data_IF_037174990148
#
_entry.id   IF_037174990148
#
_cell.length_a   1.000
_cell.length_b   1.000
_cell.length_c   1.000
_cell.angle_alpha   90.00
_cell.angle_beta   90.00
_cell.angle_gamma   90.00
#
_symmetry.space_group_name_H-M   'P 1'
#
loop_
_entity.id
_entity.type
_entity.pdbx_description
1 polymer ?
#
# COMPACT_ATOMS: atom_id res chain seq x y z
N UNK A 1 17.47 -2.87 -38.99
CA UNK A 1 17.83 -3.12 -37.75
C UNK A 1 15.82 -3.23 -37.39
N UNK A 2 15.61 -4.58 -37.19
CA UNK A 2 14.66 -4.88 -36.79
C UNK A 2 14.46 -5.21 -35.16
N UNK A 3 14.31 -4.24 -34.32
CA UNK A 3 14.52 -4.52 -32.89
C UNK A 3 13.16 -5.37 -32.36
N UNK A 4 13.10 -6.71 -32.76
CA UNK A 4 12.82 -7.39 -31.82
C UNK A 4 13.42 -8.00 -30.54
N UNK A 5 12.72 -7.04 -29.68
CA UNK A 5 13.12 -7.50 -28.22
C UNK A 5 13.01 -8.87 -28.09
N UNK A 6 14.09 -9.44 -28.07
CA UNK A 6 14.14 -11.13 -28.07
C UNK A 6 13.71 -11.21 -26.36
N UNK A 7 12.64 -12.27 -26.07
CA UNK A 7 12.51 -12.69 -24.57
C UNK A 7 14.12 -12.64 -23.71
N UNK A 8 14.70 -13.86 -24.73
CA UNK A 8 15.88 -14.11 -24.07
C UNK A 8 16.78 -12.87 -23.37
N UNK A 9 16.90 -11.85 -24.27
CA UNK A 9 17.69 -10.78 -23.89
C UNK A 9 17.07 -9.88 -22.84
N UNK A 10 15.36 -9.80 -22.85
CA UNK A 10 14.76 -9.35 -21.41
C UNK A 10 15.32 -10.26 -20.12
N UNK A 11 15.33 -11.29 -20.47
CA UNK A 11 15.82 -12.21 -18.71
C UNK A 11 16.84 -11.88 -18.63
N UNK A 12 17.52 -11.71 -19.64
CA UNK A 12 19.43 -12.00 -19.49
C UNK A 12 19.64 -10.74 -18.86
N UNK A 13 19.05 -9.26 -18.95
CA UNK A 13 19.12 -7.95 -18.81
C UNK A 13 19.11 -7.96 -17.18
N UNK A 14 17.74 -8.76 -17.12
CA UNK A 14 17.04 -8.64 -15.43
C UNK A 14 18.25 -9.21 -14.54
N UNK A 15 18.59 -10.62 -15.19
CA UNK A 15 19.90 -11.41 -13.93
C UNK A 15 20.58 -10.53 -14.28
N UNK A 16 21.50 -9.56 -15.08
CA UNK A 16 22.39 -9.04 -15.21
C UNK A 16 22.36 -7.85 -13.93
N UNK A 17 21.02 -7.37 -13.43
CA UNK A 17 20.90 -6.04 -13.52
C UNK A 17 20.12 -6.68 -11.78
N UNK A 18 20.31 -7.60 -11.75
CA UNK A 18 18.86 -8.22 -10.47
C UNK A 18 19.65 -6.55 -9.31
N UNK A 19 20.75 -6.67 -8.96
CA UNK A 19 21.35 -6.04 -7.66
C UNK A 19 20.29 -4.51 -7.89
N UNK A 20 20.33 -3.78 -9.20
CA UNK A 20 19.66 -2.62 -9.17
C UNK A 20 18.31 -2.89 -8.98
N UNK A 21 17.43 -3.73 -9.60
CA UNK A 21 15.75 -3.91 -8.93
C UNK A 21 15.97 -4.50 -7.56
N UNK A 22 16.67 -5.14 -6.82
CA UNK A 22 16.44 -5.00 -5.41
C UNK A 22 16.66 -4.18 -5.14
N UNK A 23 17.55 -3.05 -4.72
CA UNK A 23 17.51 -1.80 -4.43
C UNK A 23 16.87 -1.01 -4.73
N UNK A 24 16.75 -0.63 -5.73
CA UNK A 24 15.22 -0.16 -6.17
C UNK A 24 13.83 -0.56 -5.33
N UNK A 25 13.49 -1.77 -5.84
CA UNK A 25 12.30 -2.60 -4.91
C UNK A 25 12.47 -1.83 -3.35
N UNK A 26 13.37 -2.03 -2.52
CA UNK A 26 13.90 -2.05 -1.16
C UNK A 26 13.82 -0.19 -0.78
N UNK A 27 14.30 0.61 -1.31
CA UNK A 27 14.09 1.72 -1.67
C UNK A 27 12.58 2.22 -2.00
N UNK A 28 11.61 1.50 -2.65
CA UNK A 28 10.88 1.82 -3.09
C UNK A 28 9.47 1.62 -1.79
N UNK A 29 9.95 0.49 -1.18
CA UNK A 29 9.43 -0.42 -0.16
C UNK A 29 9.49 0.18 1.25
N UNK A 30 11.02 0.65 1.38
CA UNK A 30 11.22 1.66 2.46
C UNK A 30 10.31 2.60 2.80
N UNK A 31 10.02 3.56 1.62
CA UNK A 31 9.70 4.99 1.23
C UNK A 31 8.02 4.40 1.43
N UNK A 32 7.41 3.60 0.61
CA UNK A 32 6.08 3.42 0.98
C UNK A 32 5.51 3.08 1.91
N UNK A 33 6.43 2.56 2.97
CA UNK A 33 6.06 2.07 4.46
C UNK A 33 6.12 3.54 5.27
N UNK A 34 7.03 3.76 4.99
CA UNK A 34 7.42 5.23 6.22
C UNK A 34 5.76 5.91 5.73
N UNK A 35 5.59 5.94 4.43
CA UNK A 35 4.94 7.44 3.91
C UNK A 35 3.29 6.45 4.86
N UNK A 36 2.82 5.02 4.48
CA UNK A 36 2.07 4.71 5.19
C UNK A 36 1.80 4.49 6.66
N UNK A 37 2.44 4.78 7.17
CA UNK A 37 2.82 4.67 8.74
C UNK A 37 2.35 5.73 9.23
N UNK A 38 3.13 7.23 8.61
CA UNK A 38 3.13 8.33 9.23
C UNK A 38 2.43 9.15 8.76
N UNK A 39 2.15 8.96 7.08
CA UNK A 39 1.44 10.05 6.59
C UNK A 39 -0.56 9.46 6.59
N UNK A 40 -0.62 8.11 6.29
CA UNK A 40 -2.18 7.73 6.30
C UNK A 40 -2.75 7.09 7.90
N UNK A 41 -3.10 7.75 7.91
CA UNK A 41 -3.89 7.68 9.30
C UNK A 41 -4.95 6.57 9.28
N UNK A 42 -5.04 5.64 9.89
CA UNK A 42 -6.47 4.83 9.83
C UNK A 42 -7.72 5.64 9.71
N UNK A 43 -8.60 5.26 9.11
CA UNK A 43 -9.93 5.69 9.21
C UNK A 43 -10.62 4.64 9.44
N UNK A 44 -11.86 5.07 10.09
CA UNK A 44 -12.60 3.78 10.54
C UNK A 44 -14.21 4.10 10.17
N UNK A 45 -14.81 3.25 9.56
CA UNK A 45 -16.38 3.25 8.30
C UNK A 45 -16.77 2.68 10.22
N UNK A 46 -18.16 3.68 10.45
CA UNK A 46 -19.01 3.54 11.40
C UNK A 46 -20.52 3.56 10.59
N UNK A 47 -21.05 2.07 10.56
CA UNK A 47 -22.74 2.01 9.76
C UNK A 47 -23.91 1.84 10.12
N UNK A 48 -24.48 2.76 10.24
CA UNK A 48 -25.67 2.48 10.66
C UNK A 48 -27.24 2.39 9.63
N UNK A 49 -28.25 1.61 9.91
CA UNK A 49 -28.96 1.32 8.77
C UNK A 49 -30.52 1.82 9.12
N UNK A 50 -30.87 2.48 8.70
CA UNK A 50 -32.29 3.04 8.49
C UNK A 50 -33.01 2.13 7.49
N UNK A 51 -33.99 1.54 8.12
CA UNK A 51 -35.59 0.49 7.67
C UNK A 51 -36.73 1.63 7.27
N UNK A 52 -36.96 1.82 5.95
CA UNK A 52 -37.77 2.36 5.58
C UNK A 52 -38.67 2.12 5.06
N UNK A 53 -40.32 1.60 5.53
CA UNK A 53 -41.25 0.87 5.18
C UNK A 53 -41.63 -0.46 5.98
N UNK A 54 -42.92 -0.40 6.31
CA UNK A 54 -43.14 -2.38 6.69
C UNK A 54 -42.58 -3.36 6.10
N UNK A 55 -41.49 -4.13 6.64
CA UNK A 55 -41.20 -5.44 6.28
C UNK A 55 -42.27 -6.60 5.86
N UNK A 56 -43.41 -6.31 6.72
CA UNK A 56 -44.84 -7.23 6.92
C UNK A 56 -45.44 -6.42 5.71
N UNK A 57 -46.02 -7.17 4.58
CA UNK A 57 -47.26 -6.75 3.89
C UNK A 57 -48.35 -6.98 4.71
N UNK A 58 -49.31 -6.27 4.99
CA UNK A 58 -50.26 -6.87 5.37
C UNK A 58 -51.15 -7.21 4.33
N UNK A 59 -51.37 -8.12 4.21
CA UNK A 59 -52.44 -9.36 3.10
C UNK A 59 -53.66 -7.56 2.45
N UNK A 60 -53.26 -7.04 1.67
CA UNK A 60 -53.96 -6.10 0.77
C UNK A 60 -53.64 -4.65 0.40
N UNK A 61 -52.37 -4.32 0.85
CA UNK A 61 -51.87 -3.09 0.44
C UNK A 61 -51.32 -3.35 -0.30
N UNK A 62 -50.91 -3.28 -1.95
CA UNK A 62 -50.20 -2.97 -2.70
C UNK A 62 -49.61 -1.74 -2.66
N UNK A 63 -48.24 -1.51 -1.92
CA UNK A 63 -47.48 -0.07 -1.79
C UNK A 63 -46.87 -0.73 -2.89
N UNK A 64 -47.14 0.08 -3.70
CA UNK A 64 -46.02 0.45 -5.14
C UNK A 64 -44.88 0.10 -5.58
N UNK A 65 -44.06 -0.46 -6.15
CA UNK A 65 -42.88 -0.67 -5.87
C UNK A 65 -42.00 0.45 -5.87
N UNK A 66 -42.60 1.32 -6.82
CA UNK A 66 -42.37 2.78 -7.60
C UNK A 66 -42.12 3.46 -5.97
N UNK A 67 -43.55 3.13 -5.58
CA UNK A 67 -43.69 4.38 -4.59
C UNK A 67 -42.42 4.46 -3.58
N UNK A 68 -41.82 3.08 -2.99
CA UNK A 68 -41.23 2.95 -1.93
C UNK A 68 -39.41 3.11 -2.66
N UNK A 69 -39.72 3.15 -3.93
CA UNK A 69 -38.25 3.50 -4.67
C UNK A 69 -37.98 5.01 -4.72
N UNK A 70 -39.08 5.63 -4.89
CA UNK A 70 -39.18 7.31 -4.87
C UNK A 70 -38.74 7.39 -3.11
N UNK A 71 -39.38 6.94 -2.22
CA UNK A 71 -38.93 7.45 -1.11
C UNK A 71 -37.61 7.10 -0.42
N UNK A 72 -37.19 6.01 -1.03
CA UNK A 72 -35.69 5.65 -1.00
C UNK A 72 -35.06 6.58 -1.39
N UNK A 73 -35.05 6.99 -2.15
CA UNK A 73 -34.40 8.13 -3.15
C UNK A 73 -34.19 9.57 -2.21
N UNK A 74 -35.62 10.10 -2.25
CA UNK A 74 -35.87 10.97 -0.97
C UNK A 74 -34.79 11.06 0.22
N UNK A 75 -35.21 9.89 0.65
CA UNK A 75 -34.35 9.77 1.89
C UNK A 75 -32.93 9.76 1.45
N UNK A 76 -32.64 9.11 1.23
CA UNK A 76 -30.99 9.56 0.46
C UNK A 76 -30.75 10.78 0.50
N UNK A 77 -31.02 11.65 -0.10
CA UNK A 77 -31.35 13.03 -0.46
C UNK A 77 -31.34 13.96 0.74
N UNK A 78 -32.19 13.34 1.24
CA UNK A 78 -32.41 13.91 2.50
C UNK A 78 -31.61 14.00 3.57
N UNK A 79 -31.01 12.67 4.03
CA UNK A 79 -29.99 13.03 4.51
C UNK A 79 -28.68 13.56 4.30
N UNK A 80 -28.23 13.82 2.95
CA UNK A 80 -27.04 14.87 2.54
C UNK A 80 -27.91 16.06 2.51
N UNK A 81 -28.84 16.50 2.83
CA UNK A 81 -29.73 17.82 2.91
C UNK A 81 -28.95 18.76 3.66
N UNK A 82 -28.55 20.10 3.92
CA UNK A 82 -28.56 21.05 4.63
C UNK A 82 -29.38 21.38 5.81
N UNK A 83 -30.36 20.69 6.18
CA UNK A 83 -31.70 20.34 6.81
C UNK A 83 -31.01 19.70 8.12
N UNK A 84 -30.17 18.69 7.64
CA UNK A 84 -29.67 17.75 8.36
C UNK A 84 -28.16 17.59 9.13
N UNK A 85 -27.46 18.01 8.01
CA UNK A 85 -25.71 18.41 8.22
C UNK A 85 -25.62 19.44 9.36
N UNK A 86 -26.96 20.78 9.07
CA UNK A 86 -26.26 21.70 9.58
C UNK A 86 -26.80 21.52 11.01
N UNK A 87 -28.13 20.98 11.32
CA UNK A 87 -28.25 20.38 12.49
C UNK A 87 -27.29 19.62 13.11
N UNK A 88 -26.93 18.43 12.77
CA UNK A 88 -25.40 17.76 13.59
C UNK A 88 -24.30 18.94 13.50
N UNK A 89 -24.05 19.83 12.45
CA UNK A 89 -23.03 20.49 12.99
C UNK A 89 -23.03 21.31 13.76
N UNK A 90 -23.89 22.35 14.29
CA UNK A 90 -24.41 22.81 15.42
C UNK A 90 -24.17 22.14 16.27
N UNK A 91 -24.58 21.16 16.50
CA UNK A 91 -24.72 19.81 17.80
C UNK A 91 -23.46 19.57 18.31
N UNK A 92 -22.24 19.23 17.29
CA UNK A 92 -20.86 18.92 17.58
C UNK A 92 -19.55 19.89 17.19
N UNK A 93 -20.25 21.16 17.01
CA UNK A 93 -19.32 22.25 16.71
C UNK A 93 -17.85 22.06 15.35
N UNK A 94 -18.72 21.39 14.11
CA UNK A 94 -17.94 20.88 13.39
C UNK A 94 -17.82 22.13 12.07
N UNK A 95 -17.40 22.18 11.26
CA UNK A 95 -16.88 23.31 10.30
C UNK A 95 -17.89 22.67 9.35
N UNK A 96 -18.22 23.86 8.62
CA UNK A 96 -19.47 23.86 7.48
C UNK A 96 -18.40 23.15 6.47
N UNK A 97 -19.38 21.53 5.50
CA UNK A 97 -18.42 21.20 4.61
C UNK A 97 -17.34 20.20 4.87
N UNK A 98 -17.10 19.90 5.99
CA UNK A 98 -16.54 18.77 6.63
C UNK A 98 -16.99 17.74 6.92
N UNK A 99 -18.13 17.80 7.48
CA UNK A 99 -19.69 16.75 7.30
C UNK A 99 -19.89 16.02 6.10
N UNK A 100 -20.16 16.82 5.38
CA UNK A 100 -20.45 16.29 4.12
C UNK A 100 -19.39 15.25 3.71
N UNK A 101 -18.27 15.42 3.67
CA UNK A 101 -16.89 14.52 3.08
C UNK A 101 -17.08 13.31 3.86
N UNK A 102 -17.51 13.33 5.58
CA UNK A 102 -17.02 11.89 5.86
C UNK A 102 -18.56 11.17 5.93
N UNK A 103 -19.47 11.31 4.96
CA UNK A 103 -20.90 10.87 5.46
C UNK A 103 -21.08 10.37 3.60
N UNK A 104 -21.51 8.72 3.57
CA UNK A 104 -21.93 8.18 2.70
C UNK A 104 -23.23 7.57 2.91
N UNK A 105 -23.91 8.53 1.76
CA UNK A 105 -25.27 6.77 2.07
C UNK A 105 -25.62 5.82 0.54
N UNK A 106 -25.77 4.80 1.27
CA UNK A 106 -25.96 3.78 0.25
C UNK A 106 -27.26 3.40 0.05
N UNK A 107 -27.77 2.59 -0.31
CA UNK A 107 -28.66 1.42 -0.50
C UNK A 107 -28.32 0.45 -1.29
N UNK A 108 -28.73 -0.89 -1.11
CA UNK A 108 -28.51 -1.80 -1.98
C UNK A 108 -29.94 -2.53 -2.58
N UNK A 109 -29.66 -2.49 -4.31
CA UNK A 109 -30.52 -2.73 -5.40
C UNK A 109 -31.54 -4.03 -4.20
N UNK A 110 -33.16 -3.60 -4.72
CA UNK A 110 -34.24 -3.80 -3.95
C UNK A 110 -34.13 -4.22 -2.35
N UNK A 111 -33.52 -3.63 -1.70
CA UNK A 111 -33.12 -3.39 -0.11
C UNK A 111 -34.14 -1.69 0.05
N UNK A 112 -34.96 -1.97 1.54
CA UNK A 112 -36.17 -1.20 1.89
C UNK A 112 -35.10 -0.52 3.16
N UNK A 113 -33.65 -0.83 2.99
CA UNK A 113 -32.56 -0.43 3.93
C UNK A 113 -31.79 0.71 3.39
N UNK A 114 -31.60 1.30 3.89
CA UNK A 114 -30.62 2.97 3.61
C UNK A 114 -29.65 2.58 4.69
N UNK A 115 -28.20 2.50 4.39
CA UNK A 115 -26.81 2.34 4.87
C UNK A 115 -26.31 3.82 5.28
N UNK A 116 -25.97 4.46 6.25
CA UNK A 116 -25.54 5.54 6.26
C UNK A 116 -24.15 5.22 7.01
N UNK A 117 -23.09 5.26 6.10
CA UNK A 117 -21.84 5.50 6.10
C UNK A 117 -21.16 6.40 6.64
N UNK A 118 -20.60 6.71 7.99
CA UNK A 118 -19.61 7.77 8.52
C UNK A 118 -17.94 7.09 8.37
N UNK A 119 -17.38 8.22 8.14
CA UNK A 119 -16.07 8.03 8.05
C UNK A 119 -15.27 9.16 8.90
N UNK A 120 -14.34 8.47 9.92
CA UNK A 120 -13.44 9.62 10.74
C UNK A 120 -11.80 8.76 11.08
N UNK A 121 -11.05 9.19 11.70
CA UNK A 121 -9.84 8.67 11.72
C UNK A 121 -9.94 8.35 13.58
N UNK A 122 -10.91 8.16 14.29
CA UNK A 122 -11.04 7.74 15.32
C UNK A 122 -12.53 7.12 15.55
N UNK A 123 -12.79 6.01 15.83
CA UNK A 123 -13.69 4.95 16.16
C UNK A 123 -14.49 5.27 16.76
N UNK A 124 -14.75 6.17 17.73
CA UNK A 124 -15.66 6.31 18.63
C UNK A 124 -16.39 7.77 18.09
N UNK A 125 -15.87 8.60 17.03
CA UNK A 125 -16.34 9.91 16.50
C UNK A 125 -17.12 9.14 15.65
N UNK A 126 -16.56 8.35 15.04
CA UNK A 126 -17.25 7.71 13.51
C UNK A 126 -18.75 7.07 13.86
N UNK A 127 -18.43 6.48 15.24
CA UNK A 127 -20.05 6.08 15.98
C UNK A 127 -20.66 6.91 16.13
N UNK A 128 -20.93 8.37 16.56
CA UNK A 128 -20.94 9.13 17.82
C UNK A 128 -22.14 10.16 16.38
N UNK A 129 -20.58 10.50 15.21
CA UNK A 129 -21.60 10.53 14.03
C UNK A 129 -22.57 9.95 13.19
N UNK A 130 -22.06 8.91 13.26
CA UNK A 130 -23.36 8.08 12.85
C UNK A 130 -24.76 7.52 13.23
N UNK A 131 -24.28 7.80 14.63
CA UNK A 131 -25.69 7.93 15.09
C UNK A 131 -26.26 9.18 15.42
N UNK A 132 -25.75 10.19 15.69
CA UNK A 132 -26.34 11.39 15.57
C UNK A 132 -26.88 12.10 14.19
N UNK A 133 -26.02 11.85 12.92
CA UNK A 133 -26.73 11.79 10.96
C UNK A 133 -27.89 11.06 11.49
N UNK A 134 -28.03 9.63 11.24
CA UNK A 134 -29.36 8.85 11.25
C UNK A 134 -30.06 9.52 12.23
N UNK A 135 -30.12 9.25 13.49
CA UNK A 135 -31.52 9.78 14.46
C UNK A 135 -31.70 11.19 13.99
N UNK A 136 -30.97 12.17 13.84
CA UNK A 136 -31.69 13.02 13.33
C UNK A 136 -32.19 13.65 11.72
N UNK A 137 -31.77 12.53 11.34
CA UNK A 137 -32.37 12.27 9.77
C UNK A 137 -34.21 11.49 9.81
N UNK A 138 -33.63 10.53 11.16
CA UNK A 138 -35.27 10.30 11.07
C UNK A 138 -35.97 11.06 11.73
N UNK A 139 -35.67 11.74 13.24
CA UNK A 139 -36.47 12.51 13.52
C UNK A 139 -37.26 13.52 12.97
N UNK A 140 -36.01 14.21 11.80
CA UNK A 140 -36.55 15.47 10.88
C UNK A 140 -37.65 15.06 9.62
N UNK A 141 -37.22 13.59 9.59
CA UNK A 141 -37.81 13.16 8.20
C UNK A 141 -39.53 12.67 8.92
N UNK A 142 -39.20 12.23 10.39
CA UNK A 142 -40.81 11.99 10.69
C UNK A 142 -41.70 13.38 11.29
N UNK A 143 -40.89 14.69 11.54
CA UNK A 143 -41.18 15.52 11.85
C UNK A 143 -41.68 16.49 9.92
N UNK A 144 -41.20 16.60 9.04
CA UNK A 144 -41.42 17.21 8.08
C UNK A 144 -41.97 16.67 7.19
N UNK A 145 -42.06 15.31 6.81
CA UNK A 145 -43.01 14.28 5.94
C UNK A 145 -44.25 13.55 6.61
N UNK A 146 -44.20 13.64 8.07
CA UNK A 146 -45.27 12.80 8.62
C UNK A 146 -44.94 11.10 8.02
N UNK A 147 -43.81 10.82 7.97
CA UNK A 147 -43.26 9.41 7.87
C UNK A 147 -43.07 8.74 8.91
N UNK A 148 -44.55 7.78 9.03
CA UNK A 148 -44.16 6.76 10.48
C UNK A 148 -43.20 5.61 10.16
N UNK A 149 -43.44 4.71 9.23
CA UNK A 149 -42.96 3.67 9.11
C UNK A 149 -41.23 3.71 8.89
N UNK A 150 -40.41 4.87 9.38
CA UNK A 150 -39.01 4.40 9.63
C UNK A 150 -38.59 4.16 10.60
N UNK A 151 -37.87 3.38 10.77
CA UNK A 151 -37.41 2.71 12.18
C UNK A 151 -35.34 2.35 11.55
N UNK A 152 -34.61 3.07 12.67
CA UNK A 152 -33.03 2.65 13.36
C UNK A 152 -32.92 1.35 13.30
N UNK A 153 -32.02 1.06 12.58
CA UNK A 153 -31.66 -0.71 12.56
C UNK A 153 -30.71 -0.74 13.37
N UNK A 154 -30.22 -0.24 14.42
CA UNK A 154 -28.81 -0.59 15.53
C UNK A 154 -28.82 -1.96 15.47
N UNK A 155 -26.81 -2.24 15.47
CA UNK A 155 -26.79 -3.68 16.66
C UNK A 155 -27.43 -3.68 17.76
N UNK A 156 -27.13 -5.29 18.56
CA UNK A 156 -27.80 -5.39 19.81
C UNK A 156 -27.79 -4.74 20.80
N UNK A 157 -26.61 -3.97 20.62
CA UNK A 157 -26.23 -2.64 21.60
C UNK A 157 -26.43 -1.58 21.17
N UNK A 158 -27.54 -1.08 20.24
CA UNK A 158 -28.08 0.20 20.04
C UNK A 158 -26.87 1.12 19.24
N UNK A 159 -25.50 0.25 19.17
CA UNK A 159 -24.76 1.57 18.54
C UNK A 159 -24.43 0.96 16.94
N UNK A 160 -23.76 1.98 16.23
CA UNK A 160 -23.52 1.83 14.94
C UNK A 160 -22.44 0.62 14.92
N UNK A 161 -22.41 -0.14 13.93
CA UNK A 161 -20.93 -0.91 13.84
C UNK A 161 -19.81 -0.28 13.01
N UNK A 162 -18.66 -0.39 13.46
CA UNK A 162 -18.03 0.24 13.12
C UNK A 162 -16.75 -0.87 12.55
N UNK A 163 -16.01 -0.38 11.56
CA UNK A 163 -14.72 -1.25 11.19
C UNK A 163 -13.40 -0.53 10.82
N UNK A 164 -12.22 -1.18 10.74
CA UNK A 164 -11.23 -0.78 10.41
C UNK A 164 -10.91 -0.20 8.67
N UNK A 165 -11.20 0.40 7.93
CA UNK A 165 -10.66 0.69 6.72
C UNK A 165 -9.31 1.35 6.28
N UNK A 166 -8.87 0.60 5.14
CA UNK A 166 -7.92 0.96 4.47
C UNK A 166 -6.70 -0.16 5.07
N UNK A 167 -5.96 -0.70 4.29
CA UNK A 167 -5.21 -2.05 4.81
C UNK A 167 -3.79 -1.40 4.25
N UNK A 168 -2.90 -1.27 5.38
CA UNK A 168 -1.93 -0.89 5.27
C UNK A 168 -0.90 -2.02 4.69
N UNK A 169 -1.09 -3.16 4.40
CA UNK A 169 -1.25 -4.36 3.45
C UNK A 169 -1.27 -4.33 1.87
N UNK A 170 -2.41 -4.06 2.11
CA UNK A 170 -2.55 -3.57 0.44
C UNK A 170 -1.66 -2.27 0.05
N UNK A 171 -1.54 -1.04 0.55
CA UNK A 171 -0.99 0.16 0.30
C UNK A 171 0.56 -0.17 0.09
N UNK A 172 1.55 -1.36 1.34
CA UNK A 172 2.66 -1.67 0.97
C UNK A 172 2.65 -2.94 -0.56
N UNK A 173 1.60 -3.72 -0.65
CA UNK A 173 1.38 -4.27 -1.82
C UNK A 173 1.24 -3.39 -2.86
N UNK A 174 0.69 -2.90 -3.16
CA UNK A 174 0.90 -1.91 -4.20
C UNK A 174 2.04 -0.85 -4.61
N UNK A 175 2.89 -0.85 -2.92
CA UNK A 175 3.98 -0.37 -3.55
C UNK A 175 5.22 -1.02 -3.87
N UNK A 176 5.00 -2.28 -3.42
CA UNK A 176 5.95 -3.50 -4.30
C UNK A 176 5.89 -3.60 -5.65
N UNK A 177 4.60 -3.76 -6.24
CA UNK A 177 4.32 -3.87 -7.49
C UNK A 177 4.97 -2.49 -8.29
N UNK A 178 4.43 -1.50 -8.10
CA UNK A 178 5.10 0.03 -8.66
C UNK A 178 6.78 0.13 -8.29
N UNK A 179 7.71 -0.56 -7.46
CA UNK A 179 8.82 -0.88 -7.11
C UNK A 179 9.39 -1.76 -7.96
N UNK A 180 8.84 -2.80 -8.42
CA UNK A 180 9.04 -3.94 -9.12
C UNK A 180 9.18 -3.67 -10.53
N UNK A 181 8.07 -3.07 -10.98
CA UNK A 181 7.63 -1.78 -12.66
C UNK A 181 8.87 -1.11 -12.50
N UNK A 182 9.58 0.14 -11.64
CA UNK A 182 10.21 0.95 -11.85
C UNK A 182 11.58 0.55 -11.33
N UNK A 183 11.88 -0.39 -11.13
CA UNK A 183 12.91 -1.92 -11.01
C UNK A 183 13.81 -1.79 -12.25
N UNK A 184 12.59 -2.66 -12.79
CA UNK A 184 12.83 -3.65 -14.52
C UNK A 184 12.78 -2.11 -15.50
N UNK A 185 12.65 -1.15 -15.29
CA UNK A 185 12.63 0.56 -16.32
C UNK A 185 13.72 0.94 -16.17
N UNK A 186 14.19 1.38 -14.67
CA UNK A 186 15.95 1.16 -14.31
C UNK A 186 17.04 0.59 -15.02
N UNK A 187 16.37 -0.54 -14.65
CA UNK A 187 17.42 -1.91 -15.41
C UNK A 187 17.93 -1.43 -16.57
N UNK A 188 16.94 -1.77 -17.29
CA UNK A 188 16.82 -1.13 -18.43
C UNK A 188 17.31 -0.08 -19.22
N UNK A 189 16.93 0.97 -18.88
CA UNK A 189 17.65 2.14 -18.89
C UNK A 189 19.43 2.38 -18.43
N UNK A 190 19.51 1.82 -17.51
CA UNK A 190 20.85 1.56 -17.13
C UNK A 190 21.70 0.86 -18.01
N UNK A 191 20.39 -0.31 -18.66
CA UNK A 191 21.79 -1.08 -19.65
C UNK A 191 21.24 -0.39 -21.27
N UNK A 192 20.84 0.18 -21.54
CA UNK A 192 20.51 1.16 -22.79
C UNK A 192 22.01 2.37 -22.60
N UNK A 193 22.16 2.92 -21.40
CA UNK A 193 23.23 3.78 -21.37
C UNK A 193 24.74 3.47 -21.17
N UNK A 194 24.61 1.87 -20.44
CA UNK A 194 25.90 1.12 -20.37
C UNK A 194 26.59 1.02 -21.82
N UNK A 195 26.83 1.99 -23.04
CA UNK A 195 28.08 1.56 -23.87
C UNK A 195 29.03 0.06 -23.52
N UNK A 196 29.00 0.03 -22.37
CA UNK A 196 30.08 -1.25 -22.01
C UNK A 196 30.57 -2.32 -22.81
N UNK A 197 30.97 -2.25 -24.30
CA UNK A 197 31.46 -3.99 -24.70
C UNK A 197 31.88 -4.79 -24.09
N UNK A 198 30.95 -5.83 -23.34
CA UNK A 198 31.19 -7.18 -22.48
C UNK A 198 31.82 -7.99 -23.68
N UNK A 199 31.21 -8.61 -24.43
CA UNK A 199 31.31 -10.16 -25.25
C UNK A 199 32.48 -10.04 -26.59
N UNK A 200 33.31 -10.73 -26.54
CA UNK A 200 34.57 -10.92 -27.58
C UNK A 200 33.27 -10.64 -28.59
N UNK A 201 31.94 -11.41 -29.68
CA UNK A 201 31.91 -11.86 -30.30
C UNK A 201 31.09 -10.22 -30.81
N UNK A 202 30.94 -9.31 -30.12
CA UNK A 202 30.54 -8.09 -29.97
C UNK A 202 31.64 -7.20 -30.90
N UNK A 203 32.86 -7.35 -30.31
CA UNK A 203 34.01 -6.79 -30.62
C UNK A 203 34.67 -7.52 -31.77
N UNK A 204 34.10 -8.61 -32.41
CA UNK A 204 34.53 -9.32 -33.39
C UNK A 204 33.33 -8.99 -34.66
N UNK A 205 32.62 -9.13 -34.34
CA UNK A 205 30.68 -8.54 -35.32
C UNK A 205 30.99 -6.93 -35.58
N UNK A 206 31.26 -5.90 -34.69
CA UNK A 206 32.14 -4.63 -34.63
C UNK A 206 33.00 -3.69 -35.56
N UNK A 207 34.13 -4.80 -35.33
CA UNK A 207 35.35 -4.68 -36.06
C UNK A 207 35.82 -5.31 -37.25
N UNK A 208 35.33 -6.44 -37.13
CA UNK A 208 35.48 -7.54 -38.32
C UNK A 208 37.17 -8.40 -38.46
N UNK A 209 37.30 -8.73 -37.22
CA UNK A 209 38.64 -8.97 -36.58
C UNK A 209 38.62 -10.25 -35.75
N UNK A 210 39.16 -11.21 -35.54
CA UNK A 210 38.90 -12.23 -34.73
C UNK A 210 39.90 -12.17 -33.37
N UNK A 211 38.96 -11.81 -32.40
CA UNK A 211 39.25 -11.52 -30.90
C UNK A 211 40.63 -13.10 -30.71
N UNK A 212 41.88 -12.66 -30.30
CA UNK A 212 42.80 -13.79 -29.92
C UNK A 212 43.19 -14.23 -28.36
N UNK A 213 42.56 -14.05 -27.71
CA UNK A 213 42.25 -14.21 -26.15
C UNK A 213 42.41 -12.98 -25.53
N UNK A 214 41.24 -13.04 -24.35
CA UNK A 214 40.97 -12.41 -23.41
C UNK A 214 42.51 -12.22 -21.88
N UNK A 215 42.54 -10.83 -21.75
CA UNK A 215 43.64 -10.78 -20.19
C UNK A 215 42.98 -10.41 -19.48
N UNK A 216 42.47 -10.92 -18.66
CA UNK A 216 42.23 -10.40 -17.57
C UNK A 216 43.03 -9.96 -16.00
N UNK A 217 42.62 -8.68 -16.28
CA UNK A 217 43.35 -7.69 -15.27
C UNK A 217 42.88 -7.92 -13.92
N UNK A 218 43.58 -9.18 -13.29
CA UNK A 218 43.42 -9.57 -11.81
C UNK A 218 43.32 -7.96 -11.10
N UNK A 219 42.36 -7.46 -10.29
CA UNK A 219 41.77 -6.40 -9.65
C UNK A 219 43.01 -6.04 -8.21
N UNK A 220 43.59 -5.13 -8.38
CA UNK A 220 44.49 -4.61 -7.32
C UNK A 220 44.13 -5.27 -5.70
N UNK A 221 43.47 -5.77 -5.63
CA UNK A 221 42.40 -5.71 -4.06
C UNK A 221 43.44 -7.62 -3.62
N UNK A 222 43.53 -8.30 -4.70
CA UNK A 222 44.09 -9.67 -4.25
C UNK A 222 45.85 -9.50 -3.92
N UNK A 223 46.35 -8.49 -4.39
CA UNK A 223 47.50 -8.25 -4.55
C UNK A 223 47.99 -7.89 -2.90
N UNK A 224 47.08 -7.03 -2.40
CA UNK A 224 47.38 -6.74 -1.07
C UNK A 224 47.10 -7.56 -0.10
N UNK A 225 46.32 -8.81 -0.22
CA UNK A 225 45.67 -9.41 0.62
C UNK A 225 47.06 -11.05 0.38
N UNK A 226 47.78 -10.94 -0.57
CA UNK A 226 48.65 -11.91 -0.86
C UNK A 226 49.89 -11.32 -0.30
N UNK A 227 50.43 -10.19 -0.17
CA UNK A 227 51.51 -9.55 0.39
C UNK A 227 51.57 -9.77 2.31
N UNK A 228 50.33 -9.32 2.60
CA UNK A 228 49.66 -9.71 4.26
C UNK A 228 50.25 -11.36 4.33
N UNK A 229 49.72 -12.16 3.61
CA UNK A 229 49.80 -13.91 3.80
C UNK A 229 51.49 -14.10 3.75
N UNK A 230 51.94 -13.14 3.08
CA UNK A 230 53.74 -13.50 2.21
C UNK A 230 54.45 -13.22 3.88
N UNK A 231 54.16 -12.14 4.39
CA UNK A 231 54.71 -10.96 5.55
C UNK A 231 54.28 -12.05 6.66
N UNK A 232 53.49 -12.65 6.94
CA UNK A 232 52.61 -12.93 8.23
C UNK A 232 53.74 -14.79 8.05
N UNK A 233 53.70 -15.67 7.05
CA UNK A 233 54.77 -16.66 6.86
C UNK A 233 56.13 -16.55 7.09
N UNK A 234 56.73 -15.22 6.57
CA UNK A 234 57.93 -14.65 6.74
C UNK A 234 58.30 -14.57 7.97
N UNK A 235 57.70 -14.00 8.65
CA UNK A 235 57.49 -13.78 10.47
C UNK A 235 57.56 -14.76 11.53
N UNK A 236 56.96 -15.98 10.99
CA UNK A 236 56.75 -16.73 11.66
C UNK A 236 57.71 -17.88 11.34
N UNK A 237 58.44 -17.65 10.24
CA UNK A 237 59.67 -18.42 10.00
C UNK A 237 61.05 -17.88 10.39
N UNK A 238 60.61 -16.63 10.83
CA UNK A 238 61.85 -15.83 11.69
C UNK A 238 62.14 -16.25 12.67
N UNK A 239 60.46 -16.09 13.43
CA UNK A 239 60.68 -16.64 14.92
C UNK A 239 60.53 -17.81 15.24
N UNK A 240 60.38 -18.88 14.29
CA UNK A 240 61.14 -20.29 14.85
C UNK A 240 62.53 -20.52 14.45
N UNK A 241 63.12 -19.62 13.54
CA UNK A 241 64.60 -19.90 13.15
C UNK A 241 65.54 -19.18 14.61
N UNK A 242 64.76 -18.00 15.70
CA UNK A 242 65.09 -17.27 16.72
C UNK A 242 64.99 -18.28 18.07
N UNK A 243 63.87 -19.04 18.23
CA UNK A 243 63.50 -20.38 19.14
C UNK A 243 63.98 -21.00 19.35
N UNK A 244 65.20 -21.65 18.47
CA UNK A 244 66.16 -22.75 18.45
C UNK A 244 67.45 -22.68 19.56
N UNK A 245 67.24 -21.06 19.85
CA UNK A 245 69.04 -21.06 20.13
C UNK A 245 69.31 -21.04 21.49
N UNK A 246 68.59 -21.22 22.27
CA UNK A 246 68.76 -21.31 23.70
C UNK A 246 68.62 -22.09 24.23
N UNK A 247 69.61 -23.16 24.72
CA UNK A 247 69.12 -24.66 25.53
C UNK A 247 70.46 -25.30 25.29
N UNK A 248 71.42 -25.01 25.40
CA UNK A 248 72.41 -25.99 25.75
C UNK A 248 73.83 -25.45 26.31
N UNK A 249 73.73 -24.94 27.87
CA UNK A 249 75.10 -25.42 28.58
C UNK A 249 74.86 -24.67 29.83
N UNK A 250 74.34 -25.76 30.73
CA UNK A 250 74.73 -26.27 32.10
C UNK A 250 75.01 -27.41 32.19
N UNK A 251 75.83 -28.24 32.87
CA UNK A 251 76.90 -28.26 33.79
C UNK A 251 77.56 -29.38 33.36
N UNK A 252 78.98 -28.89 33.89
CA UNK A 252 79.92 -29.94 34.71
C UNK A 252 80.33 -29.36 35.93
#
# INVERSE_FOLDING_TARGET
>A
MNGEINLRMFLNIIRKRILTIIITVLCVFLLTTILSIYFIKPTYEATENILIGKLVRDKGAYTDSQEISMLLASTMDFIKSPVVLNSVQEKLNIKEGELEKKIVVQNNRNSQIVNVVVRDNDIENAKELANLVTTTSVNKMKEVFGVQDIKLLSDANGKPTAKKVGSVTLNIAIGVAVGLFLGIGLSMLREYWDDSIKDEKEIEEILGILVLGEVNLKSKINKSRNKRKIKRQQAQILNESNGGHIGVYEKG
#
